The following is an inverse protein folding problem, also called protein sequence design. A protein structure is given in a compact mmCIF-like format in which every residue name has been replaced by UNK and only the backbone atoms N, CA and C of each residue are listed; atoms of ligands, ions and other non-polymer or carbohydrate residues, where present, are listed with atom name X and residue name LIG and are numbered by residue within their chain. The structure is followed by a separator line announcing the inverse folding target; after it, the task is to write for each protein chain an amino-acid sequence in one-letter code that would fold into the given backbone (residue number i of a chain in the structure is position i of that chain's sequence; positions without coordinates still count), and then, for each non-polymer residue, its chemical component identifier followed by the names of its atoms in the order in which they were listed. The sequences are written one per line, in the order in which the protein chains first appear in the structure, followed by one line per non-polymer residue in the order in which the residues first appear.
data_IF_256300630806
#
_entry.id   IF_256300630806
#
_cell.length_a   1.000
_cell.length_b   1.000
_cell.length_c   1.000
_cell.angle_alpha   90.00
_cell.angle_beta   90.00
_cell.angle_gamma   90.00
#
_symmetry.space_group_name_H-M   'P 1'
#
loop_
_entity.id
_entity.type
_entity.pdbx_description
1 polymer ?
#
# COMPACT_ATOMS: atom_id res chain seq x y z
N UNK A 1 -19.19 -19.86 20.02
CA UNK A 1 -18.89 -19.58 21.02
C UNK A 1 -17.79 -18.95 21.01
N UNK A 2 -17.23 -18.26 22.02
CA UNK A 2 -16.41 -17.06 22.83
C UNK A 2 -15.20 -16.39 21.91
N UNK A 3 -15.17 -15.20 21.36
CA UNK A 3 -14.13 -14.47 21.08
C UNK A 3 -13.49 -14.39 22.28
N UNK A 4 -11.77 -14.64 22.26
CA UNK A 4 -11.22 -14.38 23.52
C UNK A 4 -10.18 -13.50 24.26
N UNK A 5 -10.81 -11.91 23.37
CA UNK A 5 -9.65 -10.90 23.80
C UNK A 5 -10.28 -10.17 24.04
N UNK A 6 -12.09 -9.03 24.56
CA UNK A 6 -12.76 -8.48 24.46
C UNK A 6 -12.81 -8.47 25.73
N UNK A 7 -12.45 -8.74 27.25
CA UNK A 7 -12.94 -9.54 28.41
C UNK A 7 -12.94 -8.69 28.92
N UNK A 8 -13.22 -7.13 29.61
CA UNK A 8 -13.51 -6.32 30.24
C UNK A 8 -15.06 -5.83 30.33
N UNK A 9 -15.76 -5.96 29.34
CA UNK A 9 -17.53 -5.98 29.43
C UNK A 9 -18.10 -6.78 28.71
N UNK A 10 -17.62 -7.76 28.45
CA UNK A 10 -18.73 -8.85 27.85
C UNK A 10 -19.00 -8.63 26.73
N UNK A 11 -19.64 -9.31 25.97
CA UNK A 11 -20.42 -9.46 24.71
C UNK A 11 -21.38 -7.96 24.16
N UNK A 12 -22.30 -7.65 25.30
CA UNK A 12 -22.97 -6.39 25.11
C UNK A 12 -22.42 -4.86 24.73
N UNK A 13 -21.24 -4.24 24.92
CA UNK A 13 -20.81 -3.32 25.00
C UNK A 13 -20.76 -2.86 23.44
N UNK A 14 -20.67 -3.81 22.41
CA UNK A 14 -19.89 -3.36 21.45
C UNK A 14 -21.38 -2.67 20.23
N UNK A 15 -22.07 -3.61 20.61
CA UNK A 15 -23.96 -3.11 20.17
C UNK A 15 -24.15 -2.03 20.46
N UNK A 16 -24.05 -1.47 22.07
CA UNK A 16 -24.26 -0.56 22.23
C UNK A 16 -24.09 0.94 22.08
N UNK A 17 -22.52 0.28 21.77
CA UNK A 17 -21.76 1.87 21.61
C UNK A 17 -21.99 2.19 20.37
N UNK A 18 -22.39 1.04 19.42
CA UNK A 18 -22.54 1.35 17.86
C UNK A 18 -24.00 2.06 17.70
N UNK A 19 -25.06 1.66 18.93
CA UNK A 19 -26.07 2.14 18.94
C UNK A 19 -26.31 3.69 19.17
N UNK A 20 -24.94 4.00 20.57
CA UNK A 20 -25.14 5.86 20.51
C UNK A 20 -23.65 6.95 19.74
N UNK A 21 -23.86 6.23 18.35
CA UNK A 21 -22.82 6.99 17.82
C UNK A 21 -21.42 6.81 18.37
N UNK A 22 -20.82 5.26 18.86
CA UNK A 22 -20.07 4.84 18.25
C UNK A 22 -18.97 4.51 19.94
N UNK A 23 -17.71 4.26 20.04
CA UNK A 23 -16.80 4.02 21.43
C UNK A 23 -16.10 5.26 21.93
N UNK A 24 -16.49 5.61 22.75
CA UNK A 24 -15.99 6.61 23.91
C UNK A 24 -16.21 6.04 25.23
N UNK A 25 -15.28 6.54 25.89
CA UNK A 25 -15.06 6.59 27.37
C UNK A 25 -16.71 6.86 28.17
N UNK A 26 -16.67 7.89 27.29
CA UNK A 26 -18.85 8.03 27.77
C UNK A 26 -19.52 6.99 27.55
N UNK A 27 -19.74 6.24 26.29
CA UNK A 27 -20.61 5.30 26.63
C UNK A 27 -20.00 3.88 26.92
N UNK A 28 -19.04 3.61 27.05
CA UNK A 28 -18.65 2.91 28.21
C UNK A 28 -18.59 3.57 29.35
N UNK A 29 -19.05 4.60 30.43
CA UNK A 29 -19.48 4.41 31.48
C UNK A 29 -21.06 4.54 31.33
N UNK A 30 -21.16 4.61 30.57
CA UNK A 30 -23.07 5.01 30.44
C UNK A 30 -23.38 3.09 30.47
N UNK A 31 -22.73 2.73 29.53
CA UNK A 31 -22.93 1.09 29.55
C UNK A 31 -22.30 0.35 31.07
N UNK A 32 -21.08 0.48 31.26
CA UNK A 32 -20.81 0.49 32.71
C UNK A 32 -22.02 0.71 34.01
N UNK A 33 -23.25 1.50 34.04
CA UNK A 33 -23.90 1.86 34.96
C UNK A 33 -24.78 1.28 34.50
N UNK A 34 -25.55 0.84 33.32
CA UNK A 34 -26.62 0.09 32.69
C UNK A 34 -26.53 -1.68 33.17
N UNK A 35 -24.69 -2.05 33.66
CA UNK A 35 -24.63 -2.97 33.75
C UNK A 35 -24.52 -3.16 35.73
N UNK A 36 -24.78 -2.10 36.74
CA UNK A 36 -24.64 -2.36 37.78
C UNK A 36 -25.44 -3.15 38.19
N UNK A 37 -26.73 -4.60 38.16
CA UNK A 37 -26.66 -4.93 38.70
C UNK A 37 -25.66 -6.95 38.38
N UNK A 38 -24.94 -6.60 37.67
CA UNK A 38 -23.93 -7.62 37.16
C UNK A 38 -22.25 -7.62 38.36
N UNK A 39 -22.64 -6.72 38.87
CA UNK A 39 -21.24 -6.00 40.16
C UNK A 39 -22.03 -5.90 40.96
N UNK A 40 -22.17 -7.40 42.48
CA UNK A 40 -22.32 -7.17 43.51
C UNK A 40 -21.55 -6.24 44.42
N UNK A 41 -20.55 -5.22 44.52
CA UNK A 41 -20.39 -4.44 45.33
C UNK A 41 -20.44 -3.04 44.91
N UNK A 42 -21.69 -2.74 43.83
CA UNK A 42 -22.13 -1.70 43.31
C UNK A 42 -21.29 -0.84 42.80
N UNK A 43 -21.33 0.48 42.32
CA UNK A 43 -20.78 1.56 42.43
C UNK A 43 -20.11 2.51 43.16
N UNK A 44 -20.18 1.91 44.25
CA UNK A 44 -19.59 2.53 46.10
C UNK A 44 -18.51 1.80 46.19
N UNK A 45 -17.63 1.45 45.47
CA UNK A 45 -15.82 0.66 45.85
C UNK A 45 -14.97 2.50 46.64
N UNK A 46 -15.10 2.56 47.91
CA UNK A 46 -14.24 3.61 48.13
C UNK A 46 -12.99 3.57 47.56
N UNK A 47 -12.24 2.33 47.30
CA UNK A 47 -10.96 2.36 46.81
C UNK A 47 -10.94 2.07 45.54
N UNK A 48 -11.55 2.34 44.72
CA UNK A 48 -12.02 2.20 43.52
C UNK A 48 -11.84 3.94 42.50
N UNK A 49 -10.94 3.86 41.72
CA UNK A 49 -10.93 5.15 40.86
C UNK A 49 -12.22 4.77 39.91
N UNK A 50 -12.70 4.13 39.86
CA UNK A 50 -13.86 4.05 39.05
C UNK A 50 -15.25 4.60 39.79
N UNK A 51 -15.12 5.01 40.74
CA UNK A 51 -16.00 5.59 41.59
C UNK A 51 -16.02 7.00 41.46
N UNK A 52 -15.33 7.49 40.85
CA UNK A 52 -15.57 9.29 40.24
C UNK A 52 -16.48 9.64 39.35
N UNK A 53 -16.10 8.42 38.49
CA UNK A 53 -17.07 8.51 37.61
C UNK A 53 -18.72 7.59 37.72
N UNK A 54 -18.62 7.09 38.75
CA UNK A 54 -19.74 5.83 38.64
C UNK A 54 -19.66 4.93 37.83
N UNK A 55 -18.58 4.42 37.78
CA UNK A 55 -18.83 3.18 36.46
C UNK A 55 -18.28 2.13 37.58
N UNK A 56 -19.79 1.09 36.97
CA UNK A 56 -20.04 0.15 37.98
C UNK A 56 -19.71 -1.42 37.56
N UNK A 57 -19.16 -1.66 36.10
CA UNK A 57 -18.91 -2.99 35.48
C UNK A 57 -17.87 -2.79 34.32
N UNK A 58 -16.72 -3.48 34.57
CA UNK A 58 -15.85 -3.34 33.23
C UNK A 58 -14.90 -1.98 33.91
N UNK A 59 -13.78 -2.44 33.05
CA UNK A 59 -13.03 -1.23 33.12
C UNK A 59 -13.60 -0.28 31.84
N UNK A 60 -13.77 1.43 32.00
CA UNK A 60 -14.40 1.96 31.04
C UNK A 60 -13.49 3.11 30.38
N UNK A 61 -12.34 3.10 31.21
CA UNK A 61 -10.58 3.63 30.50
C UNK A 61 -10.27 2.42 29.65
N UNK A 62 -10.42 0.95 29.30
CA UNK A 62 -10.30 0.04 28.59
C UNK A 62 -10.39 1.09 27.44
N UNK A 63 -11.54 1.42 26.56
CA UNK A 63 -12.02 1.94 25.39
C UNK A 63 -11.00 3.38 25.30
N UNK A 64 -10.43 3.95 26.10
CA UNK A 64 -9.06 5.15 25.89
C UNK A 64 -8.15 4.19 25.84
N UNK A 65 -7.50 3.86 26.21
CA UNK A 65 -6.46 2.68 26.26
C UNK A 65 -6.38 1.88 25.02
N UNK A 66 -7.46 1.29 24.73
CA UNK A 66 -7.83 0.84 23.34
C UNK A 66 -7.71 1.43 21.98
N UNK A 67 -8.93 2.71 22.32
CA UNK A 67 -8.67 3.59 20.92
C UNK A 67 -7.15 4.78 21.38
N UNK A 68 -6.26 4.49 22.56
CA UNK A 68 -5.37 4.84 21.94
C UNK A 68 -4.56 3.82 20.79
N UNK A 69 -4.43 2.70 20.83
CA UNK A 69 -3.84 2.16 19.95
C UNK A 69 -4.71 1.95 18.36
N UNK A 70 -5.86 2.73 18.39
CA UNK A 70 -6.57 2.70 17.22
C UNK A 70 -6.48 4.16 16.53
N UNK A 71 -6.24 5.29 17.33
CA UNK A 71 -5.52 6.31 16.97
C UNK A 71 -4.38 6.18 16.35
N UNK A 72 -3.05 5.42 16.76
CA UNK A 72 -2.19 5.07 16.28
C UNK A 72 -2.35 3.84 15.08
N UNK A 73 -3.28 3.23 14.71
CA UNK A 73 -3.56 2.83 13.60
C UNK A 73 -3.94 3.14 12.58
N UNK A 74 -2.82 3.65 10.95
CA UNK A 74 -2.63 2.91 10.05
C UNK A 74 -2.90 4.33 9.20
N UNK A 75 -4.25 4.99 9.12
CA UNK A 75 -4.79 6.06 8.59
C UNK A 75 -4.99 7.33 9.43
N UNK A 76 -3.80 8.00 9.24
CA UNK A 76 -4.06 9.34 9.92
C UNK A 76 -4.10 10.58 8.51
N UNK A 77 -5.12 11.48 8.17
CA UNK A 77 -4.77 12.33 7.55
C UNK A 77 -3.69 13.81 7.85
N UNK A 78 -2.68 13.78 7.05
CA UNK A 78 -1.90 14.81 7.21
C UNK A 78 -2.62 16.55 7.11
N UNK A 79 -1.74 17.33 7.43
CA UNK A 79 -2.17 18.98 7.52
C UNK A 79 -2.64 19.15 6.17
N UNK A 80 -2.04 18.78 4.98
CA UNK A 80 -2.80 18.91 3.76
C UNK A 80 -3.63 17.65 2.86
N UNK A 81 -4.35 16.85 4.42
CA UNK A 81 -5.36 16.32 3.79
C UNK A 81 -5.05 15.29 3.00
N UNK A 82 -3.67 14.28 2.97
CA UNK A 82 -3.15 13.29 2.03
C UNK A 82 -3.25 12.03 3.02
N UNK A 83 -3.84 11.05 3.01
CA UNK A 83 -4.21 9.97 4.11
C UNK A 83 -2.46 9.25 4.24
N UNK A 84 -1.91 9.22 4.96
CA UNK A 84 -1.06 8.49 5.40
C UNK A 84 -1.06 6.94 6.25
N UNK A 85 -0.31 6.27 5.96
CA UNK A 85 -0.37 4.97 6.81
C UNK A 85 0.99 4.80 7.32
N UNK A 86 1.33 4.98 8.70
CA UNK A 86 2.48 5.02 9.41
C UNK A 86 3.59 3.67 9.28
N UNK A 87 3.00 2.80 8.14
CA UNK A 87 4.04 1.74 7.91
C UNK A 87 4.20 1.37 6.42
N UNK A 88 3.30 2.21 5.45
CA UNK A 88 2.86 2.27 4.09
C UNK A 88 2.29 1.36 4.13
N UNK A 89 1.25 1.21 2.63
CA UNK A 89 0.13 0.57 2.37
C UNK A 89 0.84 -0.78 1.75
N UNK A 90 0.14 -1.79 2.20
CA UNK A 90 -0.09 -3.43 1.42
C UNK A 90 -0.69 -3.24 0.28
N UNK A 91 -0.69 -3.83 -1.34
CA UNK A 91 -0.91 -3.99 -2.16
C UNK A 91 -1.37 -5.72 -2.05
N UNK A 92 -3.09 -5.48 -2.75
CA UNK A 92 -3.65 -6.48 -1.63
C UNK A 92 -3.52 -8.13 -2.05
N UNK A 93 -2.89 -7.91 -3.17
CA UNK A 93 -2.64 -9.60 -3.88
C UNK A 93 -0.97 -9.35 -4.14
N UNK A 94 -0.99 -10.80 -4.87
CA UNK A 94 0.78 -10.92 -5.52
C UNK A 94 1.03 -10.17 -6.71
N UNK A 95 -0.24 -10.04 -7.69
CA UNK A 95 -0.60 -9.69 -8.95
C UNK A 95 -0.30 -8.20 -8.54
N UNK A 96 0.41 -7.31 -9.93
CA UNK A 96 0.20 -6.28 -10.28
C UNK A 96 -0.67 -5.85 -11.77
N UNK A 97 -1.51 -7.26 -12.66
CA UNK A 97 -1.98 -6.94 -13.19
C UNK A 97 -3.81 -6.23 -13.19
N UNK A 98 -3.39 -5.25 -13.27
CA UNK A 98 -4.95 -4.33 -13.23
C UNK A 98 -5.65 -4.52 -14.51
N UNK A 99 -7.07 -5.24 -14.38
CA UNK A 99 -7.13 -5.93 -15.29
C UNK A 99 -8.96 -4.87 -15.80
N UNK A 100 -9.06 -3.65 -14.88
CA UNK A 100 -10.15 -2.51 -14.71
C UNK A 100 -9.90 -1.70 -13.98
N UNK A 101 -10.14 -0.31 -14.07
CA UNK A 101 -9.82 0.95 -13.41
C UNK A 101 -10.86 1.59 -12.74
N UNK A 102 -10.87 2.52 -11.66
CA UNK A 102 -11.79 2.90 -11.00
C UNK A 102 -12.50 4.29 -11.59
N UNK A 103 -12.17 4.51 -12.69
CA UNK A 103 -12.39 5.32 -13.83
C UNK A 103 -13.58 5.23 -14.97
N UNK A 104 -13.45 3.76 -15.07
CA UNK A 104 -14.23 2.73 -16.42
C UNK A 104 -15.49 2.63 -16.07
N UNK A 105 -16.21 3.46 -17.24
CA UNK A 105 -17.72 3.09 -17.59
C UNK A 105 -18.00 2.77 -18.29
N UNK A 106 -18.99 1.72 -17.81
CA UNK A 106 -19.27 0.73 -18.69
C UNK A 106 -21.61 0.52 -18.51
N UNK A 107 -22.17 0.80 -19.37
CA UNK A 107 -23.60 1.27 -19.43
C UNK A 107 -23.65 2.61 -18.53
N UNK A 108 -23.25 3.35 -18.59
CA UNK A 108 -22.99 4.53 -17.55
C UNK A 108 -23.39 4.71 -16.11
N UNK A 109 -22.50 3.23 -15.59
CA UNK A 109 -22.40 3.33 -14.45
C UNK A 109 -20.39 3.19 -14.21
N UNK A 110 -20.29 3.51 -12.97
CA UNK A 110 -19.11 4.21 -12.83
C UNK A 110 -18.18 3.02 -12.36
N UNK A 111 -16.91 2.47 -12.60
CA UNK A 111 -16.80 1.08 -11.87
C UNK A 111 -16.29 1.94 -10.37
N UNK A 112 -16.39 1.25 -9.02
CA UNK A 112 -16.14 1.79 -7.68
C UNK A 112 -14.96 1.09 -7.58
N UNK A 113 -14.31 0.43 -8.35
CA UNK A 113 -12.88 -0.35 -8.03
C UNK A 113 -11.59 -0.54 -8.59
N UNK A 114 -10.59 -1.36 -8.16
CA UNK A 114 -9.77 -1.57 -9.21
C UNK A 114 -9.80 -2.97 -9.41
N UNK A 115 -9.79 -3.59 -10.58
CA UNK A 115 -9.63 -4.58 -10.86
C UNK A 115 -8.42 -5.55 -10.90
N UNK A 116 -8.01 -6.78 -10.03
CA UNK A 116 -6.52 -7.19 -10.31
C UNK A 116 -6.44 -8.61 -10.26
N UNK A 117 -6.36 -8.68 -11.75
CA UNK A 117 -6.34 -10.42 -12.41
C UNK A 117 -4.99 -11.40 -11.55
N UNK A 118 -5.52 -12.43 -11.37
CA UNK A 118 -4.88 -13.57 -10.80
C UNK A 118 -3.21 -13.40 -11.32
N UNK A 119 -2.41 -14.22 -10.80
CA UNK A 119 -0.74 -14.08 -11.71
C UNK A 119 -1.24 -15.01 -12.61
N UNK A 120 -1.89 -16.00 -12.41
CA UNK A 120 -1.71 -17.13 -13.57
C UNK A 120 -3.33 -16.73 -14.39
N UNK A 121 -3.77 -16.68 -15.56
CA UNK A 121 -4.77 -15.61 -16.05
C UNK A 121 -6.31 -16.91 -15.77
N UNK A 122 -7.35 -16.94 -15.16
CA UNK A 122 -8.26 -17.65 -15.13
C UNK A 122 -8.18 -18.77 -13.90
N UNK A 123 -6.75 -18.85 -13.18
CA UNK A 123 -6.15 -19.45 -11.97
C UNK A 123 -6.79 -19.02 -10.82
N UNK A 124 -7.89 -19.58 -9.85
CA UNK A 124 -8.15 -19.04 -8.60
C UNK A 124 -7.18 -19.37 -7.55
N UNK A 125 -6.75 -18.86 -6.07
CA UNK A 125 -6.01 -19.53 -4.96
C UNK A 125 -4.99 -18.30 -4.42
N UNK A 126 -5.02 -16.96 -5.63
CA UNK A 126 -4.07 -16.26 -5.22
C UNK A 126 -3.81 -15.87 -3.67
N UNK A 127 -3.46 -15.44 -2.89
CA UNK A 127 -3.57 -15.12 -1.42
C UNK A 127 -4.06 -13.75 -1.48
N UNK A 128 -4.75 -13.20 -0.96
CA UNK A 128 -5.41 -11.80 -0.72
C UNK A 128 -4.80 -10.89 0.47
N UNK A 129 -3.85 -9.86 0.88
CA UNK A 129 -3.76 -9.78 1.89
C UNK A 129 -4.26 -8.81 2.18
N UNK A 130 -4.83 -8.26 3.62
CA UNK A 130 -4.99 -6.97 4.41
C UNK A 130 -3.94 -5.65 4.13
N UNK A 131 -4.86 -4.86 3.34
CA UNK A 131 -3.71 -3.61 3.15
C UNK A 131 -3.52 -2.92 4.26
N UNK A 132 -4.08 -3.16 5.44
CA UNK A 132 -3.64 -2.58 6.69
C UNK A 132 -4.02 -3.25 8.03
N UNK A 133 -3.56 -2.67 8.84
CA UNK A 133 -4.21 -3.26 10.19
C UNK A 133 -5.98 -2.73 10.30
N UNK A 134 -7.00 -3.55 11.18
CA UNK A 134 -8.16 -3.65 11.17
C UNK A 134 -8.90 -4.29 11.66
N UNK A 135 -10.42 -3.76 11.93
CA UNK A 135 -11.21 -4.82 12.35
C UNK A 135 -12.09 -5.41 11.21
N UNK A 136 -12.20 -6.49 10.82
CA UNK A 136 -13.20 -7.34 9.67
C UNK A 136 -14.38 -6.82 10.23
N UNK A 137 -15.22 -6.38 9.27
CA UNK A 137 -16.78 -6.00 9.33
C UNK A 137 -17.71 -7.25 9.40
N UNK A 138 -18.84 -6.54 9.89
CA UNK A 138 -19.97 -7.86 9.68
C UNK A 138 -20.58 -8.27 8.38
N UNK A 139 -19.84 -7.03 7.57
CA UNK A 139 -20.67 -7.11 6.00
C UNK A 139 -19.51 -8.42 5.44
N UNK A 140 -18.46 -8.88 5.95
CA UNK A 140 -17.72 -10.19 5.54
C UNK A 140 -18.47 -11.21 5.16
N UNK A 141 -18.57 -11.82 4.11
CA UNK A 141 -19.14 -12.97 3.65
C UNK A 141 -19.82 -12.94 2.15
N UNK A 142 -21.28 -13.26 2.39
CA UNK A 142 -21.96 -13.61 0.71
C UNK A 142 -22.06 -11.83 0.57
N UNK A 143 -21.70 -11.44 -0.35
CA UNK A 143 -22.44 -9.74 -0.82
C UNK A 143 -22.91 -9.70 -2.16
N UNK A 144 -23.99 -9.21 -2.14
CA UNK A 144 -24.75 -9.14 -3.18
C UNK A 144 -24.09 -8.37 -4.68
N UNK A 145 -24.24 -9.43 -5.85
CA UNK A 145 -22.94 -9.23 -6.54
C UNK A 145 -21.63 -9.25 -6.26
N UNK A 146 -21.21 -9.05 -5.39
CA UNK A 146 -19.64 -9.06 -4.43
C UNK A 146 -19.13 -10.78 -4.64
N UNK A 147 -20.18 -11.41 -4.64
CA UNK A 147 -19.80 -13.08 -4.51
C UNK A 147 -19.41 -13.09 -2.79
N UNK A 148 -18.42 -14.00 -2.39
CA UNK A 148 -17.69 -13.89 -1.25
C UNK A 148 -16.52 -12.75 -0.71
N UNK A 149 -16.77 -11.78 -0.41
CA UNK A 149 -16.25 -10.73 0.24
C UNK A 149 -15.83 -10.38 1.64
N UNK A 150 -14.40 -9.67 1.83
CA UNK A 150 -14.00 -9.61 2.89
C UNK A 150 -14.07 -7.91 3.40
N UNK A 151 -14.42 -7.35 4.31
CA UNK A 151 -14.45 -6.01 4.80
C UNK A 151 -13.80 -5.72 5.68
N UNK A 152 -12.39 -4.58 5.63
CA UNK A 152 -11.93 -4.43 6.95
C UNK A 152 -12.03 -2.55 7.43
N UNK A 153 -12.30 -3.23 8.60
CA UNK A 153 -12.81 -1.25 8.57
C UNK A 153 -11.35 -0.98 9.76
N UNK A 154 -10.75 0.18 9.20
CA UNK A 154 -8.83 0.46 9.53
C UNK A 154 -9.07 1.85 10.15
N UNK A 155 -10.56 2.22 10.72
CA UNK A 155 -10.59 3.58 11.39
C UNK A 155 -10.93 4.81 10.92
N UNK A 156 -11.30 5.96 11.58
CA UNK A 156 -11.36 7.10 10.79
C UNK A 156 -12.20 7.18 9.53
N UNK A 157 -13.20 6.17 9.01
CA UNK A 157 -14.04 5.87 8.18
C UNK A 157 -13.63 5.34 7.06
N UNK A 158 -12.00 4.74 7.22
CA UNK A 158 -11.51 4.19 6.04
C UNK A 158 -11.92 2.79 5.90
N UNK A 159 -12.67 1.70 4.98
CA UNK A 159 -13.19 0.78 5.03
C UNK A 159 -12.44 0.05 3.48
N UNK A 160 -11.36 -1.08 3.80
CA UNK A 160 -10.90 -1.82 2.17
C UNK A 160 -11.97 -2.72 2.30
N UNK A 161 -12.33 -3.07 0.72
CA UNK A 161 -13.27 -4.16 0.22
C UNK A 161 -12.54 -5.25 -0.54
N UNK A 162 -12.64 -6.54 -0.47
CA UNK A 162 -11.90 -7.39 -1.41
C UNK A 162 -12.97 -8.73 -1.58
N UNK A 163 -13.27 -8.41 -3.02
CA UNK A 163 -14.75 -9.26 -3.27
C UNK A 163 -14.19 -10.51 -4.50
N UNK A 164 -15.00 -11.32 -4.57
CA UNK A 164 -15.42 -11.87 -5.73
C UNK A 164 -14.30 -13.54 -5.63
N UNK A 165 -13.92 -13.98 -3.92
CA UNK A 165 -13.09 -14.47 -3.44
C UNK A 165 -13.57 -15.91 -4.03
N UNK A 166 -12.63 -17.10 -3.64
CA UNK A 166 -12.72 -18.25 -3.54
C UNK A 166 -12.92 -18.67 -2.16
N UNK A 167 -12.40 -18.04 -1.38
CA UNK A 167 -12.50 -18.55 0.31
C UNK A 167 -11.88 -17.02 0.81
N UNK A 168 -12.78 -17.13 1.78
CA UNK A 168 -12.44 -16.19 3.25
C UNK A 168 -11.92 -17.03 4.52
N UNK A 169 -11.33 -16.53 5.22
CA UNK A 169 -9.64 -16.66 5.60
C UNK A 169 -10.10 -16.40 7.18
N UNK A 170 -10.96 -15.23 7.11
CA UNK A 170 -10.95 -14.33 8.39
C UNK A 170 -12.66 -13.92 9.14
N UNK A 171 -12.74 -14.11 10.05
CA UNK A 171 -14.57 -14.15 10.35
C UNK A 171 -14.49 -12.14 11.20
N UNK A 172 -15.96 -11.97 11.14
CA UNK A 172 -16.45 -10.70 11.77
C UNK A 172 -15.89 -10.43 13.06
N UNK A 173 -15.58 -9.05 13.12
CA UNK A 173 -14.73 -8.63 14.23
C UNK A 173 -13.63 -9.13 14.67
N UNK A 174 -12.40 -10.45 13.71
CA UNK A 174 -11.25 -9.88 13.73
C UNK A 174 -11.07 -9.19 13.52
N UNK A 175 -9.72 -8.74 14.32
CA UNK A 175 -8.41 -8.13 14.01
C UNK A 175 -7.49 -8.47 13.08
N UNK A 176 -7.17 -7.47 12.54
CA UNK A 176 -5.86 -8.31 11.03
C UNK A 176 -4.90 -7.19 11.13
N UNK A 177 -3.74 -7.77 10.94
CA UNK A 177 -2.39 -7.05 10.90
C UNK A 177 -1.93 -6.36 9.12
N UNK A 178 -1.82 -5.63 9.06
CA UNK A 178 -1.33 -5.30 7.69
C UNK A 178 -0.68 -6.52 6.88
N UNK A 179 -0.92 -7.33 5.84
CA UNK A 179 0.01 -8.46 5.08
C UNK A 179 -0.44 -9.72 5.36
N UNK A 180 -1.90 -9.49 6.39
CA UNK A 180 -2.31 -10.57 7.14
C UNK A 180 -3.19 -11.19 5.84
N UNK A 181 -2.76 -12.24 5.46
CA UNK A 181 -3.69 -13.23 4.13
C UNK A 181 -5.65 -13.14 5.21
N UNK A 182 -5.53 -12.66 4.55
CA UNK A 182 -7.80 -12.66 4.85
C UNK A 182 -8.72 -13.72 4.33
N UNK A 183 -8.19 -13.78 2.82
CA UNK A 183 -8.70 -14.79 1.83
C UNK A 183 -7.96 -15.43 0.84
N UNK A 184 -8.71 -15.84 -0.25
CA UNK A 184 -8.11 -16.42 -1.90
C UNK A 184 -8.59 -15.76 -2.99
N UNK A 185 -8.26 -14.96 -4.10
CA UNK A 185 -9.01 -14.70 -4.83
C UNK A 185 -9.94 -15.52 -5.49
N UNK A 186 -10.62 -15.29 -6.17
CA UNK A 186 -11.70 -16.42 -6.99
C UNK A 186 -12.41 -15.37 -7.96
N UNK A 187 -13.65 -16.07 -8.63
CA UNK A 187 -14.37 -15.33 -9.79
C UNK A 187 -15.67 -15.42 -9.13
N UNK A 188 -16.27 -15.23 -7.88
CA UNK A 188 -17.61 -15.64 -7.16
C UNK A 188 -18.24 -14.53 -7.54
N UNK A 189 -19.58 -14.76 -7.32
CA UNK A 189 -20.72 -13.97 -7.37
C UNK A 189 -22.28 -14.22 -6.48
N UNK A 190 -23.07 -13.21 -6.00
CA UNK A 190 -23.66 -13.99 -5.16
C UNK A 190 -25.13 -13.24 -5.56
N UNK A 191 -26.03 -13.59 -6.25
CA UNK A 191 -27.33 -13.36 -5.98
C UNK A 191 -27.85 -13.25 -4.85
N UNK A 192 -28.72 -12.17 -4.31
CA UNK A 192 -29.41 -12.07 -3.06
C UNK A 192 -30.93 -12.27 -3.01
N UNK A 193 -31.45 -12.05 -4.81
CA UNK A 193 -33.18 -12.67 -5.13
C UNK A 193 -33.15 -13.92 -5.01
N UNK A 194 -32.09 -14.71 -5.81
CA UNK A 194 -31.90 -16.28 -5.96
C UNK A 194 -31.25 -16.96 -4.41
N UNK A 195 -30.53 -16.17 -4.14
CA UNK A 195 -29.72 -17.16 -2.76
C UNK A 195 -28.74 -17.67 -3.04
N UNK A 196 -28.24 -17.75 -4.41
CA UNK A 196 -27.11 -18.32 -5.04
C UNK A 196 -25.87 -17.92 -5.31
N UNK A 197 -24.80 -18.29 -4.32
CA UNK A 197 -23.46 -18.02 -4.46
C UNK A 197 -22.59 -18.92 -5.74
N UNK A 198 -22.80 -18.05 -6.73
CA UNK A 198 -21.92 -18.71 -7.65
C UNK A 198 -20.08 -18.45 -7.78
N UNK A 199 -19.63 -19.96 -7.61
CA UNK A 199 -17.96 -19.79 -7.61
C UNK A 199 -17.02 -19.64 -9.06
N UNK A 200 -18.12 -19.75 -10.13
CA UNK A 200 -17.38 -19.30 -10.94
C UNK A 200 -18.17 -17.92 -11.57
N UNK A 201 -18.43 -17.14 -11.03
CA UNK A 201 -20.28 -16.06 -12.00
C UNK A 201 -18.70 -15.09 -12.71
N UNK A 202 -17.70 -15.20 -12.01
CA UNK A 202 -16.79 -13.63 -13.01
C UNK A 202 -15.44 -14.55 -13.21
N UNK A 203 -14.82 -13.91 -14.29
CA UNK A 203 -13.82 -14.14 -14.75
C UNK A 203 -12.88 -14.24 -13.28
N UNK A 204 -11.47 -14.83 -12.86
CA UNK A 204 -10.59 -14.66 -11.81
C UNK A 204 -10.02 -13.57 -11.91
N UNK A 205 -10.81 -12.37 -10.61
CA UNK A 205 -9.85 -11.22 -10.39
C UNK A 205 -10.08 -10.84 -8.88
N UNK A 206 -9.82 -9.82 -8.15
CA UNK A 206 -10.17 -9.77 -6.97
C UNK A 206 -10.52 -8.03 -7.17
N UNK A 207 -11.97 -8.08 -7.12
CA UNK A 207 -12.55 -6.43 -7.49
C UNK A 207 -12.21 -5.94 -5.86
N UNK A 208 -11.02 -4.98 -5.92
CA UNK A 208 -10.59 -4.16 -4.62
C UNK A 208 -11.15 -2.71 -4.47
N UNK A 209 -11.50 -2.50 -3.37
CA UNK A 209 -12.10 -1.03 -3.01
C UNK A 209 -11.29 -0.32 -1.94
N UNK A 210 -11.43 0.77 -1.52
CA UNK A 210 -11.09 1.47 -0.69
C UNK A 210 -12.66 2.89 -0.58
N UNK A 211 -13.04 3.03 0.58
CA UNK A 211 -13.90 3.85 0.91
C UNK A 211 -13.64 4.63 1.87
N UNK A 212 -13.72 5.64 1.96
CA UNK A 212 -13.94 6.87 3.03
C UNK A 212 -14.74 7.77 3.18
N UNK A 213 -15.58 7.47 4.54
CA UNK A 213 -16.76 7.90 4.84
C UNK A 213 -17.86 7.22 3.96
N UNK A 214 -17.48 5.99 3.70
CA UNK A 214 -18.65 5.39 2.59
C UNK A 214 -18.42 5.99 1.31
N UNK A 215 -18.06 6.83 0.63
CA UNK A 215 -17.84 7.24 -0.69
C UNK A 215 -16.54 6.51 -0.87
N UNK A 216 -17.03 5.50 -2.66
CA UNK A 216 -15.81 5.62 -3.59
C UNK A 216 -14.67 6.32 -3.68
N UNK A 217 -13.30 5.64 -3.00
CA UNK A 217 -11.87 6.44 -3.26
C UNK A 217 -11.55 5.56 -4.18
N UNK A 218 -10.70 5.97 -5.31
CA UNK A 218 -9.65 5.41 -5.86
C UNK A 218 -8.44 4.13 -5.05
N UNK A 219 -8.54 3.58 -5.08
CA UNK A 219 -7.11 2.46 -4.79
C UNK A 219 -6.17 3.01 -5.13
N UNK A 220 -5.57 3.67 -6.17
CA UNK A 220 -4.25 4.21 -6.76
C UNK A 220 -3.93 5.23 -6.13
N UNK A 221 -5.01 6.31 -5.43
CA UNK A 221 -4.17 7.38 -4.41
C UNK A 221 -3.71 6.80 -3.07
N UNK A 222 -3.71 5.38 -2.66
CA UNK A 222 -3.00 4.92 -1.24
C UNK A 222 -1.64 4.33 -2.01
N UNK A 223 -1.64 3.87 -3.13
CA UNK A 223 -0.77 2.52 -3.25
C UNK A 223 0.34 3.53 -4.56
N UNK A 224 1.27 3.88 -4.11
CA UNK A 224 2.82 4.43 -5.02
C UNK A 224 3.20 3.06 -5.36
N UNK A 225 3.71 3.27 -6.48
CA UNK A 225 4.83 2.06 -7.23
C UNK A 225 5.58 1.50 -7.06
N UNK A 226 6.33 2.15 -5.31
CA UNK A 226 7.55 1.93 -5.09
C UNK A 226 7.42 1.30 -3.16
N UNK A 227 5.52 1.68 -3.22
CA UNK A 227 5.29 1.37 -1.48
C UNK A 227 5.29 -0.82 -1.25
N UNK A 228 4.80 -1.40 -1.92
CA UNK A 228 4.49 -3.10 -2.11
C UNK A 228 5.32 -3.66 -3.18
N UNK A 229 5.82 -4.50 -3.18
CA UNK A 229 6.59 -5.88 -4.40
C UNK A 229 5.05 -6.05 -4.98
N UNK A 230 4.11 -6.29 -4.71
CA UNK A 230 2.71 -6.68 -5.46
C UNK A 230 2.40 -5.86 -6.61
N UNK A 231 2.18 -4.68 -6.44
CA UNK A 231 2.16 -3.46 -7.72
C UNK A 231 3.31 -3.51 -8.78
N UNK A 232 4.02 -4.21 -8.66
CA UNK A 232 5.34 -4.39 -9.38
C UNK A 232 5.20 -5.64 -10.55
N UNK A 233 4.30 -6.27 -10.29
CA UNK A 233 4.32 -7.98 -10.70
C UNK A 233 3.16 -7.85 -11.84
N UNK A 234 2.73 -6.70 -12.58
CA UNK A 234 2.10 -6.77 -13.74
C UNK A 234 3.61 -6.85 -14.73
N UNK A 235 3.72 -8.38 -14.99
CA UNK A 235 4.65 -8.81 -16.13
C UNK A 235 5.27 -10.14 -15.77
N UNK A 236 5.17 -11.12 -16.95
CA UNK A 236 5.82 -12.27 -16.76
C UNK A 236 6.70 -12.64 -15.65
N UNK A 237 6.76 -13.80 -15.10
CA UNK A 237 7.85 -14.67 -13.54
C UNK A 237 9.18 -14.17 -14.32
N UNK A 238 10.05 -14.03 -14.14
CA UNK A 238 11.37 -14.31 -13.87
C UNK A 238 11.97 -12.99 -12.77
N UNK A 239 12.95 -13.58 -11.44
CA UNK A 239 14.15 -12.64 -11.24
C UNK A 239 14.86 -11.38 -11.35
N UNK A 240 13.82 -10.68 -11.62
CA UNK A 240 14.73 -8.90 -11.91
C UNK A 240 14.28 -7.50 -11.28
N UNK A 241 13.21 -8.33 -9.81
CA UNK A 241 13.10 -6.78 -8.87
C UNK A 241 14.69 -6.62 -7.93
N UNK A 242 15.10 -7.77 -7.72
CA UNK A 242 16.08 -7.85 -6.82
C UNK A 242 17.81 -7.67 -7.49
N UNK A 243 17.62 -7.40 -8.67
CA UNK A 243 18.51 -6.66 -9.45
C UNK A 243 18.68 -4.90 -9.57
N UNK A 244 17.03 -4.50 -9.91
CA UNK A 244 16.86 -3.11 -9.89
C UNK A 244 16.90 -2.33 -8.37
N UNK A 245 16.45 -3.60 -7.10
CA UNK A 245 16.94 -3.16 -5.65
C UNK A 245 18.16 -2.64 -5.69
N UNK A 246 19.34 -3.70 -5.89
CA UNK A 246 20.72 -3.35 -5.96
C UNK A 246 21.38 -2.11 -6.68
N UNK A 247 21.04 -2.07 -8.08
CA UNK A 247 21.52 -1.28 -8.61
C UNK A 247 21.01 0.67 -7.50
N UNK A 248 19.59 0.29 -7.16
CA UNK A 248 19.23 1.56 -6.58
C UNK A 248 19.82 1.85 -5.21
N UNK A 249 20.07 0.67 -4.41
CA UNK A 249 20.61 0.59 -3.13
C UNK A 249 22.28 0.94 -3.52
N UNK A 250 23.10 0.59 -4.07
CA UNK A 250 24.28 1.03 -4.71
C UNK A 250 24.17 2.31 -5.36
N UNK A 251 23.29 3.08 -6.21
CA UNK A 251 23.44 4.36 -6.10
C UNK A 251 23.31 5.21 -4.95
N UNK A 252 22.55 4.87 -4.14
CA UNK A 252 21.97 5.67 -3.33
C UNK A 252 23.03 5.85 -1.93
N UNK A 253 24.23 4.74 -2.13
CA UNK A 253 25.00 5.15 -1.31
C UNK A 253 26.16 6.42 -1.02
N UNK A 254 26.61 6.99 -2.92
CA UNK A 254 26.90 7.81 -3.09
C UNK A 254 26.15 9.22 -3.05
N UNK A 255 25.38 8.95 -2.60
CA UNK A 255 24.05 10.60 -2.39
C UNK A 255 25.09 11.17 -1.19
N UNK A 256 24.80 12.94 -1.57
CA UNK A 256 25.44 14.02 -0.58
C UNK A 256 26.29 14.55 -1.35
N UNK A 257 26.56 15.65 -0.95
CA UNK A 257 27.41 16.46 -1.33
C UNK A 257 28.70 16.86 -0.63
N UNK A 258 29.78 16.62 -1.73
CA UNK A 258 31.12 16.90 -1.32
C UNK A 258 31.36 15.06 -1.27
N UNK A 259 30.63 13.96 -1.25
CA UNK A 259 31.21 12.81 -1.92
C UNK A 259 31.70 12.00 -2.66
N UNK A 260 31.13 12.55 -4.14
CA UNK A 260 31.73 12.19 -5.25
C UNK A 260 31.43 13.67 -6.09
N UNK A 261 32.86 14.17 -6.58
CA UNK A 261 32.59 15.22 -7.65
C UNK A 261 32.73 15.03 -8.69
N UNK A 262 31.91 16.43 -9.33
CA UNK A 262 31.67 15.68 -10.98
C UNK A 262 32.89 16.17 -11.18
N UNK A 263 33.34 15.15 -12.24
CA UNK A 263 35.11 15.21 -13.09
C UNK A 263 34.46 14.83 -14.36
N UNK A 264 34.95 15.46 -15.43
CA UNK A 264 34.23 14.58 -17.23
C UNK A 264 35.30 13.56 -17.14
N UNK A 265 34.85 12.44 -17.96
CA UNK A 265 35.28 11.26 -18.17
C UNK A 265 35.86 10.33 -16.78
N UNK A 266 35.74 10.93 -15.41
CA UNK A 266 35.64 9.83 -14.05
C UNK A 266 34.90 8.68 -14.36
N UNK A 267 35.12 7.95 -13.33
CA UNK A 267 34.34 6.58 -13.16
C UNK A 267 34.30 6.31 -12.34
N UNK A 268 34.66 6.37 -11.29
CA UNK A 268 35.24 5.88 -10.05
C UNK A 268 34.72 6.81 -8.92
N UNK A 269 33.00 6.83 -8.36
CA UNK A 269 33.30 7.37 -7.60
C UNK A 269 33.64 6.58 -6.20
N UNK A 270 33.72 6.15 -5.71
CA UNK A 270 34.56 5.37 -4.25
C UNK A 270 36.22 6.39 -4.63
N UNK A 271 36.58 6.65 -5.46
CA UNK A 271 38.21 7.28 -5.29
C UNK A 271 37.62 8.65 -5.53
N UNK A 272 35.98 9.43 -5.00
CA UNK A 272 35.93 10.21 -5.30
C UNK A 272 35.42 11.22 -6.22
N UNK A 273 35.25 10.51 -7.84
CA UNK A 273 34.95 11.42 -8.70
C UNK A 273 34.23 10.47 -9.49
N UNK A 274 33.68 11.15 -10.48
CA UNK A 274 32.63 10.75 -11.74
C UNK A 274 31.87 11.61 -12.57
N UNK A 275 31.94 11.36 -13.93
CA UNK A 275 31.20 12.21 -14.60
C UNK A 275 29.62 10.97 -14.52
N UNK A 276 28.46 11.75 -15.43
CA UNK A 276 26.96 11.05 -15.18
C UNK A 276 26.84 9.94 -16.06
N UNK A 277 27.83 9.39 -17.12
CA UNK A 277 28.22 7.85 -17.42
C UNK A 277 28.96 7.12 -17.16
N UNK A 278 30.20 7.68 -16.13
CA UNK A 278 30.78 7.13 -15.09
C UNK A 278 30.06 6.40 -13.87
N UNK A 279 29.22 7.47 -13.18
CA UNK A 279 28.68 7.27 -12.37
C UNK A 279 27.43 5.70 -12.44
N UNK A 280 26.50 5.91 -13.71
CA UNK A 280 25.56 4.72 -14.11
C UNK A 280 27.03 3.89 -14.61
N UNK A 281 27.40 3.40 -15.06
CA UNK A 281 28.49 2.75 -15.52
C UNK A 281 29.17 1.70 -13.98
N UNK A 282 29.48 2.59 -13.04
CA UNK A 282 30.33 1.95 -11.92
C UNK A 282 29.03 1.52 -10.91
N UNK A 283 27.78 1.96 -10.85
CA UNK A 283 26.91 1.69 -10.14
C UNK A 283 25.99 0.18 -10.55
N UNK A 284 26.00 0.03 -11.96
CA UNK A 284 25.44 -1.47 -12.76
C UNK A 284 26.40 -2.32 -12.56
N UNK A 285 27.78 -1.99 -13.01
CA UNK A 285 28.82 -2.67 -12.41
C UNK A 285 29.36 -3.50 -11.41
N UNK A 286 28.89 -2.73 -10.33
CA UNK A 286 29.28 -2.73 -9.31
C UNK A 286 28.09 -3.71 -8.09
N UNK A 287 26.41 -3.24 -8.36
CA UNK A 287 25.82 -4.11 -7.88
C UNK A 287 25.41 -5.62 -8.67
N UNK A 288 25.51 -4.98 -10.08
CA UNK A 288 24.61 -6.39 -10.85
C UNK A 288 25.85 -6.73 -11.97
N UNK A 289 26.71 -6.42 -11.86
CA UNK A 289 28.01 -6.73 -12.99
C UNK A 289 27.30 -6.41 -14.67
N UNK A 290 26.55 -5.82 -14.57
CA UNK A 290 25.88 -5.20 -16.20
C UNK A 290 27.26 -3.86 -16.32
N UNK A 291 27.51 -4.13 -17.42
CA UNK A 291 29.11 -3.46 -18.20
C UNK A 291 28.10 -2.56 -19.12
N UNK A 292 28.51 -0.79 -18.60
CA UNK A 292 27.90 0.26 -19.71
C UNK A 292 29.02 0.93 -20.17
N UNK A 293 28.83 1.22 -21.91
CA UNK A 293 29.78 1.81 -22.69
C UNK A 293 30.47 2.96 -21.69
N UNK A 294 31.31 3.42 -22.27
CA UNK A 294 31.90 4.22 -21.47
C UNK A 294 32.15 5.73 -21.31
N UNK A 295 30.65 6.14 -22.47
CA UNK A 295 30.29 7.93 -22.01
C UNK A 295 28.77 7.35 -22.76
N UNK A 296 27.98 8.56 -22.29
CA UNK A 296 27.35 8.66 -21.86
C UNK A 296 25.74 8.25 -23.38
N UNK A 297 26.76 8.18 -24.80
CA UNK A 297 26.11 8.07 -26.07
C UNK A 297 26.27 6.44 -26.42
N UNK A 298 27.25 5.90 -25.59
CA UNK A 298 27.57 4.12 -25.68
C UNK A 298 26.49 3.72 -25.07
N UNK A 299 26.13 4.56 -23.94
CA UNK A 299 25.10 3.46 -23.37
C UNK A 299 23.42 4.03 -23.59
N UNK A 300 23.29 4.97 -24.52
CA UNK A 300 21.83 5.41 -25.36
C UNK A 300 21.66 4.24 -25.87
N UNK A 301 22.43 3.43 -27.06
CA UNK A 301 22.46 2.39 -27.33
C UNK A 301 22.20 0.65 -26.53
N UNK A 302 22.27 0.47 -25.98
CA UNK A 302 22.36 -0.45 -24.61
C UNK A 302 21.18 -0.45 -24.25
N UNK A 303 20.98 -1.78 -24.00
CA UNK A 303 19.73 -2.64 -23.33
C UNK A 303 18.47 -2.30 -24.22
N UNK A 304 17.42 -2.45 -23.65
CA UNK A 304 15.75 -2.26 -24.66
C UNK A 304 15.16 -0.76 -24.21
N UNK A 305 14.87 -0.54 -25.58
CA UNK A 305 14.00 0.64 -25.28
C UNK A 305 12.90 0.64 -24.33
N UNK A 306 12.69 1.71 -23.43
CA UNK A 306 11.67 1.84 -22.85
C UNK A 306 10.54 3.20 -23.41
N UNK A 307 9.36 3.01 -24.45
CA UNK A 307 8.61 3.46 -24.78
C UNK A 307 8.15 4.82 -24.54
N UNK A 308 7.99 4.98 -23.10
CA UNK A 308 7.20 6.26 -22.32
C UNK A 308 8.18 6.20 -21.14
N UNK A 309 8.04 7.33 -20.25
CA UNK A 309 8.13 7.50 -18.80
C UNK A 309 7.13 6.49 -17.70
N UNK A 310 5.93 6.25 -18.64
CA UNK A 310 5.12 5.56 -17.99
C UNK A 310 5.48 4.28 -17.53
N UNK A 311 6.25 3.61 -19.03
CA UNK A 311 6.65 2.32 -18.74
C UNK A 311 7.96 1.68 -18.26
N UNK A 312 8.21 2.85 -17.61
CA UNK A 312 9.69 2.94 -16.64
C UNK A 312 9.43 2.63 -15.53
N UNK A 313 10.61 1.61 -15.16
CA UNK A 313 10.66 1.14 -13.51
C UNK A 313 12.39 1.51 -13.37
N UNK A 314 11.64 1.70 -12.03
CA UNK A 314 13.10 1.79 -10.93
C UNK A 314 14.46 1.20 -11.48
N UNK A 315 15.56 1.87 -11.87
CA UNK A 315 16.64 1.28 -12.26
C UNK A 315 17.12 1.51 -13.76
N UNK A 316 15.78 1.86 -14.65
CA UNK A 316 16.48 1.85 -15.81
C UNK A 316 17.04 3.55 -16.21
N UNK A 317 18.09 3.78 -17.39
CA UNK A 317 18.44 4.58 -17.41
C UNK A 317 17.36 6.14 -18.33
N UNK A 318 18.17 7.01 -17.70
CA UNK A 318 17.23 8.00 -18.88
C UNK A 318 18.21 8.99 -19.14
N UNK A 319 18.16 9.20 -20.41
CA UNK A 319 19.27 9.85 -21.06
C UNK A 319 18.15 11.60 -21.68
N UNK A 320 19.17 12.75 -21.66
CA UNK A 320 18.82 13.87 -21.55
C UNK A 320 19.65 14.19 -22.63
N UNK A 321 19.00 15.05 -23.80
CA UNK A 321 19.90 15.98 -24.64
C UNK A 321 19.76 17.43 -24.43
N UNK A 322 20.74 18.37 -24.77
CA UNK A 322 20.91 19.64 -24.59
C UNK A 322 21.23 20.01 -23.07
N UNK A 323 22.30 19.83 -22.70
CA UNK A 323 23.89 18.76 -22.82
C UNK A 323 23.44 17.41 -22.39
N UNK A 324 23.97 16.66 -22.98
CA UNK A 324 24.10 15.30 -23.39
C UNK A 324 24.27 14.72 -21.67
N UNK A 325 23.24 14.03 -21.26
CA UNK A 325 22.69 13.90 -19.76
C UNK A 325 22.81 12.29 -19.71
N UNK A 326 22.84 11.50 -18.69
CA UNK A 326 22.39 10.24 -18.06
C UNK A 326 21.85 10.39 -16.67
N UNK A 327 20.72 9.47 -16.44
CA UNK A 327 20.19 9.52 -14.78
C UNK A 327 20.04 8.35 -14.79
N UNK A 328 19.43 7.50 -13.49
CA UNK A 328 18.77 6.51 -13.41
C UNK A 328 17.70 6.82 -12.62
N UNK A 329 16.29 6.04 -13.25
CA UNK A 329 15.24 6.43 -12.53
C UNK A 329 14.93 5.45 -11.17
N UNK A 330 14.27 6.88 -10.30
CA UNK A 330 13.44 6.09 -8.92
C UNK A 330 12.35 5.52 -8.51
N UNK A 331 11.59 5.90 -10.22
CA UNK A 331 10.40 5.93 -10.13
C UNK A 331 9.62 7.17 -9.42
N UNK A 332 8.35 7.19 -9.31
CA UNK A 332 7.72 8.56 -8.69
C UNK A 332 8.45 9.99 -9.56
N UNK A 333 8.54 9.82 -10.57
CA UNK A 333 9.07 11.10 -11.70
C UNK A 333 10.22 11.43 -10.43
N UNK A 334 11.06 10.65 -10.05
CA UNK A 334 12.23 10.97 -9.66
C UNK A 334 13.93 10.44 -10.52
N UNK A 335 14.74 10.61 -10.37
CA UNK A 335 15.98 10.01 -10.44
C UNK A 335 17.44 9.98 -9.87
N UNK A 336 17.74 9.34 -9.81
CA UNK A 336 19.65 10.14 -9.36
C UNK A 336 20.56 9.73 -10.00
N UNK A 337 21.19 11.21 -10.10
CA UNK A 337 22.59 11.37 -10.87
C UNK A 337 23.42 12.49 -10.48
N UNK A 338 24.49 12.66 -11.41
CA UNK A 338 25.52 13.40 -10.98
C UNK A 338 25.71 14.24 -12.00
N UNK A 339 25.67 15.67 -12.12
CA UNK A 339 25.59 16.44 -12.99
C UNK A 339 25.83 18.24 -13.11
N UNK A 340 26.58 18.29 -11.59
CA UNK A 340 27.26 19.11 -11.64
C UNK A 340 28.05 19.39 -10.23
N UNK A 341 28.65 20.37 -9.52
CA UNK A 341 29.04 20.36 -8.50
C UNK A 341 28.06 19.79 -7.26
N UNK A 342 27.72 19.68 -7.03
CA UNK A 342 26.35 18.80 -5.85
C UNK A 342 26.60 17.77 -5.41
N UNK A 343 27.79 16.94 -6.06
CA UNK A 343 27.69 15.34 -5.98
C UNK A 343 26.50 14.74 -6.51
N UNK A 344 26.51 13.24 -6.12
CA UNK A 344 25.09 13.02 -6.39
C UNK A 344 23.88 13.07 -5.83
N UNK A 345 23.00 13.66 -6.46
CA UNK A 345 21.48 14.31 -6.14
C UNK A 345 20.30 13.52 -6.27
N UNK A 346 19.17 13.44 -6.02
CA UNK A 346 17.88 13.01 -6.33
C UNK A 346 17.16 14.39 -6.74
N UNK A 347 17.11 14.24 -8.02
CA UNK A 347 15.62 15.52 -8.30
C UNK A 347 14.77 14.64 -9.02
N UNK A 348 13.68 15.70 -9.36
CA UNK A 348 12.97 15.64 -10.15
C UNK A 348 13.05 15.07 -11.63
N UNK A 349 12.25 14.22 -12.66
CA UNK A 349 12.32 14.39 -14.03
C UNK A 349 12.60 15.63 -14.84
N UNK A 350 11.90 16.34 -14.30
CA UNK A 350 11.93 17.92 -14.76
C UNK A 350 12.99 18.47 -14.07
N UNK A 351 14.25 18.19 -14.91
CA UNK A 351 15.62 18.99 -14.33
C UNK A 351 15.71 20.23 -15.48
N UNK A 352 14.32 20.93 -15.44
CA UNK A 352 14.24 22.11 -16.61
C UNK A 352 14.51 23.28 -16.08
N UNK A 353 15.64 23.31 -15.41
CA UNK A 353 15.74 24.72 -15.43
C UNK A 353 17.28 25.29 -16.26
N UNK A 354 17.37 24.72 -17.35
CA UNK A 354 18.52 24.75 -18.58
C UNK A 354 17.72 24.36 -19.78
N UNK A 355 16.90 24.31 -20.00
CA UNK A 355 16.09 23.07 -21.40
C UNK A 355 16.83 22.06 -21.89
N UNK A 356 16.63 21.55 -20.88
CA UNK A 356 17.15 19.81 -21.08
C UNK A 356 15.76 18.97 -21.83
N UNK A 357 15.84 17.77 -22.13
CA UNK A 357 14.66 17.65 -22.99
C UNK A 357 15.35 15.85 -22.28
N UNK A 358 14.31 15.41 -22.15
CA UNK A 358 14.59 13.31 -21.79
C UNK A 358 14.11 13.09 -23.31
N UNK A 359 15.06 12.50 -24.14
CA UNK A 359 15.12 12.09 -25.47
C UNK A 359 14.99 10.51 -25.26
N UNK A 360 15.68 9.71 -24.37
CA UNK A 360 15.26 8.30 -24.69
C UNK A 360 15.47 8.04 -22.80
N UNK A 361 14.84 6.48 -22.75
CA UNK A 361 14.88 5.32 -21.81
C UNK A 361 15.34 4.44 -22.14
N UNK A 362 16.42 3.74 -21.67
CA UNK A 362 17.19 2.42 -21.36
C UNK A 362 16.59 1.66 -20.19
N UNK A 363 16.26 0.20 -20.75
CA UNK A 363 16.09 -0.78 -19.93
C UNK A 363 17.60 -1.58 -19.92
N UNK A 364 18.23 -1.68 -19.20
CA UNK A 364 19.66 -2.29 -19.19
C UNK A 364 20.07 -3.16 -18.03
N UNK A 365 19.04 -3.69 -17.32
CA UNK A 365 18.82 -4.74 -16.28
C UNK A 365 18.20 -6.04 -17.02
N UNK A 366 17.29 -5.69 -17.63
CA UNK A 366 16.21 -6.85 -18.18
C UNK A 366 16.42 -7.70 -19.67
#
# INVERSE_FOLDING_TARGET
MSKPYLSLFGSGFIIYALAKGGYSEETAIEFSRSKNHLNPAGCSDPNNFRTKVNACYGDYTYVSKVLKYYKDLGCVADVSGEWISDKGWKWPTKSGRITDTFDAVRGGKQHNAVDIGAMTAGKAGDPVWSMEAGIVTNQTGNVNGGGLGVYVDHGNGIVSRYLHLSKISVAPGTMVTKGQVIGEMGGSNFDRDSGFLNMNGYAVHLDFQIRINDQPTDPMKFFKKNDDPGLSSGGSPTMTNAKRQKVLEEAKKWLGQGKVSYVSGARNPAAGSADCSGFTQYVFKTSIGVQLGDWTGAQIGQGKQVPDIGRAQPGDLIFYENPNHVSIYLGNQKMIHIGDNKGVQITGLNYTARGQHMSQIRNVID
#
